data_IF_863310800107
#
_entry.id   IF_863310800107
#
_cell.length_a   1.000
_cell.length_b   1.000
_cell.length_c   1.000
_cell.angle_alpha   90.00
_cell.angle_beta   90.00
_cell.angle_gamma   90.00
#
_symmetry.space_group_name_H-M   'P 1'
#
loop_
_entity.id
_entity.type
_entity.pdbx_description
1 polymer ?
#
# COMPACT_ATOMS: atom_id res chain seq x y z
N UNK A 1 -41.13 -41.61 -81.50
CA UNK A 1 -42.09 -42.63 -81.50
C UNK A 1 -41.93 -43.14 -79.70
N UNK A 2 -43.61 -43.23 -78.94
CA UNK A 2 -43.54 -43.98 -77.58
C UNK A 2 -43.26 -42.69 -76.72
N UNK A 3 -43.83 -42.45 -75.47
CA UNK A 3 -45.28 -41.85 -75.03
C UNK A 3 -45.42 -43.82 -73.77
N UNK A 4 -45.74 -43.25 -73.01
CA UNK A 4 -46.67 -43.48 -72.12
C UNK A 4 -46.31 -43.22 -70.46
N UNK A 5 -47.42 -42.49 -69.78
CA UNK A 5 -47.83 -42.52 -68.21
C UNK A 5 -46.86 -42.83 -67.16
N UNK A 6 -46.81 -42.79 -65.85
CA UNK A 6 -46.74 -43.05 -65.05
C UNK A 6 -46.53 -42.15 -63.80
N UNK A 7 -47.89 -41.78 -63.07
CA UNK A 7 -48.34 -41.00 -62.09
C UNK A 7 -48.14 -41.64 -61.01
N UNK A 8 -47.57 -41.04 -60.28
CA UNK A 8 -47.17 -41.33 -58.20
C UNK A 8 -47.78 -40.38 -57.57
N UNK A 9 -48.19 -40.47 -56.66
CA UNK A 9 -48.72 -39.83 -55.05
C UNK A 9 -48.21 -40.22 -53.88
N UNK A 10 -48.22 -39.07 -53.63
CA UNK A 10 -48.44 -38.66 -52.03
C UNK A 10 -47.82 -39.76 -51.12
N UNK A 11 -47.05 -39.09 -50.24
CA UNK A 11 -46.81 -39.06 -48.81
C UNK A 11 -46.10 -38.15 -48.34
N UNK A 12 -46.90 -37.20 -46.83
CA UNK A 12 -46.46 -35.91 -46.38
C UNK A 12 -46.12 -36.90 -45.25
N UNK A 13 -44.71 -36.87 -45.06
CA UNK A 13 -43.98 -36.90 -43.54
C UNK A 13 -43.51 -36.06 -42.81
N UNK A 14 -44.35 -35.14 -42.49
CA UNK A 14 -43.54 -33.73 -41.29
C UNK A 14 -42.81 -34.85 -40.35
N UNK A 15 -42.07 -34.90 -39.88
CA UNK A 15 -40.90 -35.21 -38.42
C UNK A 15 -40.05 -34.03 -37.93
N UNK A 16 -40.77 -33.55 -37.28
CA UNK A 16 -40.00 -33.05 -35.91
C UNK A 16 -38.65 -32.60 -36.32
N UNK A 17 -38.59 -30.86 -35.82
CA UNK A 17 -37.52 -30.58 -35.77
C UNK A 17 -36.97 -31.13 -33.89
N UNK A 18 -36.21 -32.00 -34.13
CA UNK A 18 -35.71 -31.86 -32.56
C UNK A 18 -34.86 -31.08 -32.28
N UNK A 19 -35.41 -30.07 -32.03
CA UNK A 19 -34.81 -29.31 -31.18
C UNK A 19 -34.27 -29.71 -29.94
N UNK A 20 -32.68 -30.02 -30.20
CA UNK A 20 -31.88 -30.43 -29.52
C UNK A 20 -31.99 -29.40 -28.29
N UNK A 21 -32.63 -29.14 -27.34
CA UNK A 21 -32.33 -27.81 -26.30
C UNK A 21 -31.27 -29.01 -25.82
N UNK A 22 -29.94 -28.25 -26.43
CA UNK A 22 -28.82 -28.71 -25.21
C UNK A 22 -29.42 -27.79 -24.11
N UNK A 23 -30.18 -28.21 -22.54
CA UNK A 23 -30.39 -27.37 -21.63
C UNK A 23 -28.76 -27.24 -21.24
N UNK A 24 -28.11 -26.09 -21.70
CA UNK A 24 -27.11 -25.54 -21.10
C UNK A 24 -27.81 -24.85 -19.80
N UNK A 25 -27.53 -26.38 -18.88
CA UNK A 25 -27.34 -25.80 -17.52
C UNK A 25 -26.26 -25.38 -16.74
N UNK A 26 -26.36 -24.28 -17.47
CA UNK A 26 -25.83 -23.27 -16.82
C UNK A 26 -25.27 -23.68 -14.96
N UNK A 27 -24.67 -24.33 -14.66
CA UNK A 27 -24.25 -24.72 -13.25
C UNK A 27 -23.88 -23.04 -12.75
N UNK A 28 -24.55 -22.06 -12.60
CA UNK A 28 -24.41 -21.07 -11.42
C UNK A 28 -23.94 -21.53 -10.24
N UNK A 29 -22.25 -21.87 -10.37
CA UNK A 29 -21.33 -22.15 -9.49
C UNK A 29 -21.69 -20.86 -8.66
N UNK A 30 -22.50 -21.42 -7.36
CA UNK A 30 -22.52 -20.45 -6.73
C UNK A 30 -21.26 -19.54 -5.93
N UNK A 31 -21.40 -18.16 -6.40
CA UNK A 31 -20.01 -17.40 -6.28
C UNK A 31 -19.87 -17.46 -4.80
N UNK A 32 -18.34 -18.33 -4.26
CA UNK A 32 -17.81 -18.63 -3.36
C UNK A 32 -17.25 -17.21 -2.82
N UNK A 33 -18.01 -16.97 -2.07
CA UNK A 33 -18.44 -15.67 -1.19
C UNK A 33 -17.05 -15.96 -0.29
N UNK A 34 -16.30 -15.06 -0.22
CA UNK A 34 -14.93 -15.32 0.57
C UNK A 34 -15.16 -13.69 1.18
N UNK A 35 -14.73 -13.95 2.74
CA UNK A 35 -14.59 -13.06 3.50
C UNK A 35 -12.97 -12.99 3.90
N UNK A 36 -12.51 -11.49 3.99
CA UNK A 36 -11.04 -11.30 4.56
C UNK A 36 -11.12 -10.12 5.28
N UNK A 37 -10.81 -10.33 6.64
CA UNK A 37 -10.75 -8.93 7.81
C UNK A 37 -9.08 -8.61 7.75
N UNK A 38 -9.35 -7.50 7.64
CA UNK A 38 -7.70 -6.54 8.62
C UNK A 38 -8.07 -5.84 9.35
N UNK A 39 -6.90 -6.24 10.70
CA UNK A 39 -7.25 -5.40 12.01
C UNK A 39 -6.69 -4.38 11.98
N UNK A 40 -7.12 -3.16 11.97
CA UNK A 40 -6.68 -1.54 12.17
C UNK A 40 -6.60 -1.45 13.89
N UNK A 41 -5.83 -0.18 13.95
CA UNK A 41 -6.17 0.77 14.92
C UNK A 41 -7.46 1.37 15.59
N UNK A 42 -7.52 0.94 16.26
CA UNK A 42 -9.14 1.19 16.76
C UNK A 42 -10.56 0.13 15.55
N UNK A 43 -10.50 -0.43 15.00
CA UNK A 43 -11.56 -0.79 14.39
C UNK A 43 -11.27 -2.15 13.38
N UNK A 44 -12.08 -3.24 12.97
CA UNK A 44 -11.54 -4.18 12.47
C UNK A 44 -12.87 -3.95 10.86
N UNK A 45 -11.95 -4.17 10.05
CA UNK A 45 -12.57 -3.80 8.47
C UNK A 45 -12.77 -5.53 7.66
N UNK A 46 -14.31 -5.66 8.02
CA UNK A 46 -14.49 -6.95 6.46
C UNK A 46 -14.74 -7.23 5.40
N UNK A 47 -14.29 -7.22 4.19
CA UNK A 47 -14.01 -7.46 2.96
C UNK A 47 -14.58 -8.89 2.45
N UNK A 48 -16.31 -8.41 2.03
CA UNK A 48 -16.70 -9.74 1.08
C UNK A 48 -16.84 -9.44 -0.07
N UNK A 49 -16.14 -10.61 -0.83
CA UNK A 49 -16.08 -10.70 -2.43
C UNK A 49 -16.01 -11.94 -3.34
N UNK A 50 -16.42 -11.91 -4.58
CA UNK A 50 -16.59 -12.91 -4.78
C UNK A 50 -15.34 -13.67 -5.47
N UNK A 51 -14.29 -14.68 -5.17
CA UNK A 51 -13.17 -14.95 -5.38
C UNK A 51 -13.22 -15.37 -7.27
N UNK A 52 -14.36 -15.73 -7.63
CA UNK A 52 -14.04 -15.41 -9.33
C UNK A 52 -13.66 -14.36 -10.07
N UNK A 53 -14.04 -13.25 -9.19
CA UNK A 53 -13.62 -12.01 -9.88
C UNK A 53 -12.56 -11.10 -9.50
N UNK A 54 -12.26 -11.59 -8.06
CA UNK A 54 -10.71 -11.08 -7.57
C UNK A 54 -10.74 -12.35 -6.53
N UNK A 55 -9.56 -12.54 -6.67
CA UNK A 55 -8.44 -13.72 -5.94
C UNK A 55 -7.97 -13.04 -4.63
N UNK A 56 -8.24 -13.60 -3.14
CA UNK A 56 -8.07 -13.23 -1.87
C UNK A 56 -6.78 -12.59 -1.85
N UNK A 57 -5.33 -13.25 -2.69
CA UNK A 57 -4.33 -12.63 -2.87
C UNK A 57 -4.24 -11.30 -3.74
N UNK A 58 -4.72 -11.20 -4.78
CA UNK A 58 -5.31 -9.64 -5.27
C UNK A 58 -5.51 -8.47 -4.91
N UNK A 59 -7.01 -9.26 -3.68
CA UNK A 59 -7.46 -8.35 -2.71
C UNK A 59 -6.42 -8.08 -1.92
N UNK A 60 -5.75 -8.72 -0.85
CA UNK A 60 -4.72 -8.55 -0.01
C UNK A 60 -3.97 -7.10 -0.81
N UNK A 61 -3.13 -7.88 -1.81
CA UNK A 61 -2.05 -6.43 -2.17
C UNK A 61 -3.19 -5.45 -2.79
N UNK A 62 -4.31 -5.32 -3.29
CA UNK A 62 -4.87 -4.30 -3.16
C UNK A 62 -5.11 -3.21 -2.19
N UNK A 63 -5.32 -4.15 -1.21
CA UNK A 63 -5.28 -3.15 -0.03
C UNK A 63 -4.17 -2.55 0.69
N UNK A 64 -3.17 -2.86 0.10
CA UNK A 64 -1.84 -2.45 0.65
C UNK A 64 -1.77 -1.22 0.02
N UNK A 65 -2.49 -0.78 -0.57
CA UNK A 65 -2.48 1.00 -1.67
C UNK A 65 -4.31 0.97 -1.53
N UNK A 66 -5.19 0.96 -0.59
CA UNK A 66 -5.89 1.42 0.31
C UNK A 66 -5.90 2.95 1.01
N UNK A 67 -7.40 3.53 1.11
CA UNK A 67 -7.02 4.76 2.13
C UNK A 67 -6.02 4.44 3.44
N UNK A 68 -6.31 3.26 3.70
CA UNK A 68 -6.19 2.82 5.12
C UNK A 68 -5.27 1.84 5.04
N UNK A 69 -4.09 1.67 3.75
CA UNK A 69 -3.04 0.86 3.52
C UNK A 69 -1.99 1.58 3.70
N UNK A 70 -0.74 1.23 3.91
CA UNK A 70 0.71 1.18 4.03
C UNK A 70 0.76 2.50 4.93
N UNK A 71 0.22 3.72 4.56
CA UNK A 71 0.26 4.88 5.29
C UNK A 71 -0.23 5.17 5.92
N UNK A 72 -1.08 4.50 6.90
CA UNK A 72 -2.05 4.30 7.80
C UNK A 72 -2.24 2.99 8.70
N UNK A 73 -1.84 2.13 8.01
CA UNK A 73 -0.93 0.47 8.50
C UNK A 73 -0.11 0.47 9.22
N UNK A 74 -0.39 0.44 10.13
CA UNK A 74 1.08 0.06 11.27
C UNK A 74 2.17 -0.89 10.23
N UNK A 75 2.23 -1.13 9.21
CA UNK A 75 3.33 -1.78 8.42
C UNK A 75 4.48 -1.07 8.03
N UNK A 76 4.28 0.18 7.36
CA UNK A 76 5.66 0.79 6.75
C UNK A 76 5.64 2.09 7.95
N UNK A 77 4.85 2.72 8.52
CA UNK A 77 4.93 3.36 9.90
C UNK A 77 6.12 2.59 10.65
N UNK A 78 5.95 1.04 11.03
CA UNK A 78 6.91 0.43 11.64
C UNK A 78 7.71 0.17 11.32
N UNK A 79 7.96 -0.64 9.72
CA UNK A 79 9.36 -0.54 9.20
C UNK A 79 10.21 0.31 9.07
N UNK A 80 9.78 1.85 8.40
CA UNK A 80 10.23 3.34 8.47
C UNK A 80 10.93 3.43 9.59
N UNK A 81 10.49 3.43 10.90
CA UNK A 81 10.58 3.66 11.97
C UNK A 81 11.64 3.23 12.79
N UNK A 82 12.80 4.12 13.12
CA UNK A 82 14.22 3.95 13.62
C UNK A 82 14.08 3.39 14.93
N UNK A 83 12.75 3.56 15.46
CA UNK A 83 13.02 3.04 17.12
C UNK A 83 11.90 1.98 17.47
N UNK A 84 11.51 1.11 16.76
CA UNK A 84 10.79 -0.20 16.44
C UNK A 84 11.75 -1.30 16.48
N UNK A 85 12.08 -2.54 17.45
CA UNK A 85 12.13 -2.83 17.68
C UNK A 85 11.81 -3.86 18.85
N UNK A 86 11.04 -4.91 17.67
CA UNK A 86 10.52 -6.06 17.92
C UNK A 86 11.23 -7.14 19.02
N UNK A 87 11.29 -7.76 20.27
CA UNK A 87 12.34 -8.72 21.11
C UNK A 87 12.33 -9.95 20.48
N UNK A 88 10.88 -10.44 19.80
CA UNK A 88 10.84 -11.60 19.18
C UNK A 88 11.18 -11.76 17.69
N UNK A 89 11.68 -10.79 17.16
CA UNK A 89 11.57 -10.96 15.69
C UNK A 89 13.20 -11.46 15.78
N UNK A 90 13.71 -12.92 15.07
CA UNK A 90 14.84 -13.17 14.64
C UNK A 90 16.12 -12.74 13.77
N UNK A 91 15.40 -11.67 13.13
CA UNK A 91 15.95 -10.26 12.63
C UNK A 91 16.89 -9.12 13.07
N UNK A 92 16.36 -9.02 14.44
CA UNK A 92 16.95 -8.29 15.34
C UNK A 92 17.90 -8.44 16.24
N UNK A 93 18.83 -7.80 16.64
CA UNK A 93 19.58 -7.98 17.71
C UNK A 93 19.11 -7.72 19.34
N UNK A 94 19.42 -7.83 19.80
CA UNK A 94 18.32 -7.37 21.84
C UNK A 94 18.90 -5.85 21.43
N UNK A 95 17.14 -5.24 21.83
CA UNK A 95 16.89 -4.22 22.03
C UNK A 95 17.11 -3.54 22.80
N UNK A 96 17.61 -3.92 23.85
CA UNK A 96 17.93 -2.57 24.92
C UNK A 96 17.09 -1.88 25.40
N UNK A 97 17.45 -1.03 26.13
CA UNK A 97 15.93 0.15 26.31
C UNK A 97 15.65 0.64 25.33
N UNK A 98 16.11 0.50 23.80
CA UNK A 98 14.96 0.63 23.01
C UNK A 98 15.57 2.37 22.03
N UNK A 99 16.74 3.04 23.26
CA UNK A 99 16.94 4.57 22.90
C UNK A 99 18.00 5.03 22.02
N UNK A 100 18.45 5.51 21.13
CA UNK A 100 19.60 5.97 20.75
C UNK A 100 21.08 5.25 21.38
N UNK A 101 20.68 5.58 22.59
CA UNK A 101 21.96 4.73 23.63
C UNK A 101 22.49 3.25 23.78
N UNK A 102 21.35 2.47 22.83
CA UNK A 102 21.01 1.30 23.29
C UNK A 102 22.59 0.42 22.08
N UNK A 103 22.82 -0.47 22.27
CA UNK A 103 23.96 -1.12 22.12
C UNK A 103 23.55 -1.20 20.32
N UNK A 104 22.71 -2.01 20.10
CA UNK A 104 22.44 -2.19 18.71
C UNK A 104 21.77 -1.34 18.11
N UNK A 105 20.57 -0.26 18.32
CA UNK A 105 20.07 0.74 17.98
C UNK A 105 19.74 0.99 16.54
N UNK A 106 21.47 1.33 16.19
CA UNK A 106 22.01 1.81 14.78
C UNK A 106 21.90 0.53 13.73
N UNK A 107 22.08 -0.72 14.08
CA UNK A 107 22.31 -1.56 13.27
C UNK A 107 20.65 -2.06 13.53
N UNK A 108 19.94 -2.18 14.65
CA UNK A 108 18.03 -2.45 14.15
C UNK A 108 17.46 -1.81 13.10
N UNK A 109 17.85 0.05 13.90
CA UNK A 109 17.26 0.82 12.86
C UNK A 109 17.49 0.66 11.26
N UNK A 110 19.30 0.05 11.45
CA UNK A 110 19.32 -0.60 9.30
C UNK A 110 18.37 -1.14 9.30
N UNK A 111 18.10 -2.50 9.86
CA UNK A 111 17.08 -3.89 9.57
C UNK A 111 15.78 -3.42 8.92
N UNK A 112 15.84 -2.45 9.58
CA UNK A 112 14.45 -1.46 10.07
C UNK A 112 13.91 -1.04 8.16
N UNK A 113 15.45 -0.30 8.09
CA UNK A 113 15.19 0.29 6.32
C UNK A 113 15.59 -0.56 5.03
N UNK A 114 15.98 -1.70 5.41
CA UNK A 114 16.12 -2.51 4.84
C UNK A 114 14.76 -2.93 4.15
N UNK A 115 14.02 -3.70 5.37
CA UNK A 115 12.97 -4.36 5.12
C UNK A 115 12.40 -3.17 4.42
N UNK A 116 11.70 -2.21 4.88
CA UNK A 116 10.86 -1.00 4.42
C UNK A 116 11.32 -0.74 2.92
N UNK A 117 12.71 -0.86 2.67
CA UNK A 117 13.26 -0.80 1.00
C UNK A 117 12.67 -2.34 0.31
N UNK A 118 12.82 -3.20 0.56
CA UNK A 118 12.62 -4.49 0.13
C UNK A 118 11.05 -4.36 0.03
N UNK A 119 9.88 -3.96 1.16
CA UNK A 119 8.72 -3.46 1.04
C UNK A 119 8.41 -2.61 -0.86
N UNK A 120 9.09 -1.47 -0.34
CA UNK A 120 8.71 -1.03 -1.50
C UNK A 120 9.46 -1.32 -2.89
N UNK A 121 10.23 -1.92 -3.25
CA UNK A 121 10.55 -2.59 -4.43
C UNK A 121 9.51 -3.53 -4.93
N UNK A 122 9.13 -4.64 -3.62
CA UNK A 122 8.07 -5.37 -4.19
C UNK A 122 6.64 -4.98 -4.54
N UNK A 123 6.49 -3.53 -3.68
CA UNK A 123 5.07 -2.84 -4.16
C UNK A 123 5.47 -1.97 -5.55
N UNK A 124 6.45 -1.81 -5.68
CA UNK A 124 6.85 -0.90 -7.51
C UNK A 124 6.52 -2.39 -8.28
N UNK A 125 6.73 -3.12 -7.90
CA UNK A 125 7.23 -3.87 -9.19
C UNK A 125 5.81 -4.80 -9.41
N UNK A 126 4.98 -4.53 -8.49
CA UNK A 126 3.88 -5.33 -8.41
C UNK A 126 2.23 -4.95 -9.53
N UNK A 127 1.52 -5.35 -10.03
CA UNK A 127 0.78 -5.01 -10.91
C UNK A 127 -0.55 -5.15 -9.95
N UNK A 128 -0.81 -4.12 -9.75
CA UNK A 128 -2.59 -3.46 -8.97
C UNK A 128 -3.51 -4.07 -10.00
N UNK A 129 -4.30 -4.61 -8.92
CA UNK A 129 -5.94 -4.90 -9.52
C UNK A 129 -6.02 -3.46 -10.44
N UNK A 130 -7.13 -3.73 -11.29
CA UNK A 130 -7.06 -2.74 -12.60
C UNK A 130 -8.59 -1.37 -11.83
N UNK A 131 -7.72 -0.33 -12.25
CA UNK A 131 -8.30 0.71 -11.65
C UNK A 131 -7.57 1.14 -10.59
N UNK A 132 -6.77 0.54 -9.90
CA UNK A 132 -6.10 1.04 -8.66
C UNK A 132 -4.30 1.83 -8.78
N UNK A 133 -4.45 1.54 -10.38
CA UNK A 133 -3.11 2.78 -10.65
C UNK A 133 -2.74 4.03 -9.71
N UNK A 134 -3.84 4.95 -9.63
CA UNK A 134 -3.56 6.05 -9.08
C UNK A 134 -3.66 5.77 -7.62
N UNK A 135 -3.96 4.44 -7.29
CA UNK A 135 -3.57 4.55 -5.31
C UNK A 135 -2.43 4.29 -5.46
N UNK A 136 -1.79 3.58 -6.14
CA UNK A 136 -0.35 2.53 -6.13
C UNK A 136 0.80 3.93 -5.91
N UNK A 137 0.46 4.49 -7.63
CA UNK A 137 1.16 5.58 -7.64
C UNK A 137 1.30 6.65 -6.51
N UNK A 138 0.07 7.20 -5.66
CA UNK A 138 0.24 8.06 -4.49
C UNK A 138 1.06 7.24 -3.30
N UNK A 139 0.19 5.65 -2.97
CA UNK A 139 0.64 5.11 -2.02
C UNK A 139 2.68 5.03 -2.28
N UNK A 140 2.94 4.89 -3.18
CA UNK A 140 4.49 4.84 -3.65
C UNK A 140 5.45 5.88 -3.21
N UNK A 141 4.47 7.44 -3.77
CA UNK A 141 5.54 8.62 -3.47
C UNK A 141 5.01 8.46 -2.26
N UNK A 142 4.44 8.27 -1.07
CA UNK A 142 4.17 8.90 0.16
C UNK A 142 4.97 7.76 0.97
N UNK A 143 5.32 6.56 0.59
CA UNK A 143 6.30 5.99 1.63
C UNK A 143 7.29 5.71 1.38
N UNK A 144 7.42 6.40 -0.08
CA UNK A 144 9.22 6.95 -0.73
C UNK A 144 9.30 7.96 0.18
N UNK A 145 8.61 8.80 0.33
CA UNK A 145 9.05 10.03 1.27
C UNK A 145 9.71 9.42 2.23
N UNK A 146 8.72 8.93 3.23
CA UNK A 146 8.70 8.33 4.30
C UNK A 146 9.70 7.61 4.44
N UNK A 147 10.48 7.00 3.26
CA UNK A 147 11.52 5.54 3.79
C UNK A 147 12.51 7.29 3.80
N UNK A 148 12.85 7.47 2.78
CA UNK A 148 14.05 8.60 2.66
C UNK A 148 14.27 9.45 3.36
N UNK A 149 13.19 10.04 4.40
CA UNK A 149 13.43 11.04 5.44
C UNK A 149 13.68 10.03 6.81
N UNK A 150 13.70 8.81 7.27
CA UNK A 150 14.52 7.62 7.86
C UNK A 150 15.49 7.57 7.23
N UNK A 151 15.83 6.99 6.30
CA UNK A 151 17.65 7.02 5.78
C UNK A 151 18.29 8.24 5.68
N UNK A 152 17.89 9.03 5.31
CA UNK A 152 18.46 10.46 6.01
C UNK A 152 19.16 11.06 7.36
N UNK A 153 18.08 10.06 8.22
CA UNK A 153 17.65 10.68 10.04
C UNK A 153 19.07 9.38 10.31
N UNK A 154 19.12 7.95 9.40
CA UNK A 154 19.83 6.93 9.90
C UNK A 154 20.99 7.53 9.87
N UNK A 155 21.50 8.47 8.62
CA UNK A 155 22.87 8.94 8.44
C UNK A 155 23.42 9.73 8.93
N UNK A 156 22.67 10.67 9.83
CA UNK A 156 22.96 11.35 10.36
C UNK A 156 23.12 10.73 11.59
N UNK A 157 22.36 9.87 12.48
CA UNK A 157 22.48 9.48 13.93
C UNK A 157 24.15 8.72 13.61
N UNK A 158 24.58 8.09 12.49
CA UNK A 158 25.74 7.10 11.93
C UNK A 158 27.24 8.31 12.24
N UNK A 159 26.59 9.54 11.54
CA UNK A 159 28.16 10.40 11.44
C UNK A 159 28.02 11.34 12.12
N UNK A 160 26.73 12.16 12.58
CA UNK A 160 26.49 13.21 13.44
C UNK A 160 26.88 14.37 12.37
N UNK A 161 26.47 14.08 11.14
CA UNK A 161 27.08 15.30 10.04
C UNK A 161 26.18 15.96 9.37
N UNK A 162 25.44 17.04 9.62
CA UNK A 162 24.26 17.82 9.81
C UNK A 162 24.16 17.62 8.11
N UNK A 163 25.04 18.24 7.36
CA UNK A 163 24.52 17.51 6.03
C UNK A 163 24.07 16.84 5.84
N UNK A 164 23.92 15.41 5.56
CA UNK A 164 22.96 14.57 5.75
C UNK A 164 22.02 14.50 5.86
N UNK A 165 21.20 15.98 6.91
CA UNK A 165 20.13 16.19 7.15
C UNK A 165 19.69 17.13 6.09
N UNK A 166 20.69 18.00 5.20
CA UNK A 166 20.04 18.57 4.24
C UNK A 166 19.86 18.01 2.87
N UNK A 167 20.28 16.87 2.79
CA UNK A 167 19.59 16.16 1.34
C UNK A 167 18.80 16.44 0.78
N UNK A 168 18.34 16.57 -0.44
CA UNK A 168 17.43 17.24 -1.12
C UNK A 168 16.27 15.82 -1.30
N UNK A 169 14.81 16.37 -0.99
CA UNK A 169 13.62 15.42 -1.70
C UNK A 169 12.37 15.96 -2.18
N UNK A 170 12.31 14.69 -3.81
CA UNK A 170 12.13 15.39 -4.85
C UNK A 170 10.39 14.48 -4.47
N UNK A 171 9.33 15.52 -4.63
CA UNK A 171 8.14 15.62 -4.71
C UNK A 171 7.30 15.99 -6.03
N UNK A 172 7.58 14.25 -6.71
CA UNK A 172 7.80 14.02 -8.13
C UNK A 172 5.96 14.36 -8.36
N UNK A 173 4.86 14.59 -8.10
CA UNK A 173 3.10 14.79 -7.64
C UNK A 173 3.23 16.68 -7.99
N UNK A 174 4.38 17.12 -7.12
CA UNK A 174 4.43 18.70 -7.31
C UNK A 174 5.21 18.81 -8.55
N UNK A 175 5.93 18.37 -9.15
CA UNK A 175 7.47 18.58 -9.55
C UNK A 175 8.18 19.84 -9.03
N UNK A 176 8.20 19.47 -7.37
CA UNK A 176 9.32 20.22 -6.47
C UNK A 176 10.00 19.59 -5.68
N UNK A 177 10.67 19.98 -5.10
CA UNK A 177 12.48 20.27 -4.56
C UNK A 177 11.76 20.27 -3.31
N UNK A 178 11.94 19.70 -2.48
CA UNK A 178 12.14 19.94 -0.48
C UNK A 178 13.94 20.30 -0.63
N UNK A 179 14.14 21.40 0.11
CA UNK A 179 15.58 21.93 0.56
C UNK A 179 15.07 21.96 2.22
N UNK A 180 15.82 20.80 2.95
CA UNK A 180 15.57 20.83 4.40
C UNK A 180 15.87 22.03 4.74
N UNK A 181 17.83 22.38 4.27
CA UNK A 181 18.87 23.52 4.59
C UNK A 181 17.76 24.88 4.63
N UNK A 182 16.80 25.12 3.59
CA UNK A 182 16.38 26.20 3.69
C UNK A 182 14.77 26.42 4.15
N UNK A 183 14.09 25.38 4.44
CA UNK A 183 12.73 25.03 5.19
C UNK A 183 12.69 24.89 6.43
N UNK A 184 13.92 24.69 6.98
CA UNK A 184 13.66 24.51 8.37
C UNK A 184 14.98 24.80 8.98
N UNK A 185 15.12 26.42 9.22
CA UNK A 185 16.21 26.70 9.60
C UNK A 185 16.09 26.58 11.38
N UNK A 186 15.23 26.62 12.18
CA UNK A 186 15.22 26.29 13.36
C UNK A 186 15.34 24.87 13.72
N UNK A 187 15.15 23.88 12.96
CA UNK A 187 15.68 22.46 13.22
C UNK A 187 17.43 22.65 13.15
N UNK A 188 17.83 23.27 12.55
CA UNK A 188 19.62 23.42 12.44
C UNK A 188 20.11 23.88 13.33
N UNK A 189 19.26 25.34 13.81
CA UNK A 189 19.70 25.81 14.93
C UNK A 189 19.37 25.32 16.28
N UNK A 190 18.49 24.29 16.43
CA UNK A 190 18.50 23.56 17.59
C UNK A 190 19.29 22.86 17.71
N UNK A 191 19.75 21.83 16.27
CA UNK A 191 20.89 20.90 16.16
C UNK A 191 22.44 21.46 16.97
N UNK A 192 22.42 22.99 16.38
CA UNK A 192 23.59 23.67 16.66
C UNK A 192 23.76 23.80 18.38
N UNK A 193 22.85 23.52 19.08
CA UNK A 193 22.80 24.01 20.65
C UNK A 193 22.64 22.84 21.03
N UNK A 194 22.61 21.56 21.12
CA UNK A 194 22.13 20.47 21.03
C UNK A 194 23.67 19.81 21.43
N UNK A 195 23.83 19.41 22.83
CA UNK A 195 24.84 19.46 23.52
C UNK A 195 25.59 18.18 23.81
N UNK A 196 24.65 17.22 23.50
CA UNK A 196 25.24 15.57 23.57
C UNK A 196 24.52 14.49 22.19
N UNK A 197 24.65 13.70 22.10
CA UNK A 197 24.23 13.01 21.08
C UNK A 197 22.25 12.16 21.50
N UNK A 198 21.81 12.15 22.23
CA UNK A 198 20.32 12.67 22.69
C UNK A 198 20.14 13.36 22.47
N UNK A 199 20.34 13.97 22.54
CA UNK A 199 19.67 15.99 22.48
C UNK A 199 19.51 16.19 20.90
N UNK A 200 20.81 15.70 20.51
CA UNK A 200 20.48 15.78 18.92
C UNK A 200 20.06 15.14 17.83
N UNK A 201 20.02 13.48 18.53
CA UNK A 201 18.94 12.42 18.24
C UNK A 201 17.56 13.02 18.26
N UNK A 202 16.99 13.37 19.37
CA UNK A 202 15.71 14.14 19.58
C UNK A 202 15.29 15.06 18.36
N UNK A 203 16.02 16.33 18.33
CA UNK A 203 16.26 17.06 17.25
C UNK A 203 16.44 16.76 16.23
N UNK A 204 16.60 15.58 15.27
CA UNK A 204 16.52 14.99 14.35
C UNK A 204 15.32 13.97 14.44
N UNK A 205 14.67 13.68 15.14
CA UNK A 205 13.70 12.49 15.35
C UNK A 205 12.25 13.74 15.30
N UNK A 206 12.13 14.66 15.91
CA UNK A 206 11.39 15.57 15.86
C UNK A 206 10.81 16.80 15.22
N UNK A 207 12.00 17.79 15.60
CA UNK A 207 12.22 19.33 15.47
C UNK A 207 12.21 19.26 13.81
N UNK A 208 13.54 18.53 13.19
CA UNK A 208 13.50 18.14 11.99
C UNK A 208 12.57 17.30 11.08
N UNK A 209 12.17 16.33 11.65
CA UNK A 209 11.23 15.46 10.67
C UNK A 209 9.95 16.05 11.24
N UNK A 210 9.46 16.60 11.80
CA UNK A 210 8.04 17.38 11.91
C UNK A 210 8.30 18.65 10.46
N UNK A 211 9.44 19.13 10.68
CA UNK A 211 8.99 19.90 9.91
C UNK A 211 9.56 19.71 7.87
N UNK A 212 10.24 18.50 7.90
CA UNK A 212 10.49 18.14 6.32
C UNK A 212 9.16 17.82 6.05
N UNK A 213 8.18 16.93 7.39
CA UNK A 213 7.17 16.13 7.17
C UNK A 213 6.01 16.97 6.97
N UNK A 214 6.24 18.03 7.13
CA UNK A 214 5.02 19.49 7.72
C UNK A 214 5.36 19.85 6.21
N UNK A 215 6.41 20.13 5.34
CA UNK A 215 6.34 20.82 4.13
C UNK A 215 6.25 19.76 2.94
N UNK A 216 6.19 18.91 3.08
CA UNK A 216 6.07 17.52 2.43
C UNK A 216 4.02 17.78 2.52
N UNK A 217 3.45 17.58 3.84
CA UNK A 217 2.50 17.39 3.58
C UNK A 217 1.33 18.67 2.76
N UNK A 218 2.34 19.79 3.24
CA UNK A 218 1.50 20.87 2.48
C UNK A 218 1.89 21.32 0.78
N UNK A 219 2.53 19.94 0.73
CA UNK A 219 2.93 19.91 -0.94
C UNK A 219 1.47 19.12 -0.89
N UNK A 220 1.43 17.64 -0.47
CA UNK A 220 0.42 16.51 -0.89
C UNK A 220 -0.76 17.15 -0.82
N UNK A 221 -1.15 18.35 0.28
CA UNK A 221 -1.96 18.77 0.65
C UNK A 221 -3.43 19.36 -1.06
N UNK A 222 -2.62 19.07 -1.78
CA UNK A 222 -3.15 19.36 -3.22
C UNK A 222 -3.38 17.93 -4.17
N UNK A 223 -2.65 17.33 -3.47
CA UNK A 223 -3.26 15.76 -4.40
C UNK A 223 -3.69 14.50 -2.86
N UNK A 224 -4.80 14.95 -2.34
CA UNK A 224 -5.57 13.94 -1.79
C UNK A 224 -5.36 12.33 -2.45
N UNK A 225 -5.20 11.38 -1.36
CA UNK A 225 -5.83 10.25 -2.05
C UNK A 225 -6.84 9.64 -2.73
N UNK A 226 -6.31 9.08 -4.11
CA UNK A 226 -7.37 9.05 -5.00
C UNK A 226 -8.71 8.44 -4.15
N UNK A 227 -9.34 8.34 -4.09
CA UNK A 227 -10.41 7.60 -3.20
C UNK A 227 -11.48 7.71 -3.89
N UNK A 228 -12.19 8.50 -5.35
CA UNK A 228 -12.48 7.34 -6.40
C UNK A 228 -11.68 6.84 -7.04
N UNK A 229 -11.09 6.09 -7.21
CA UNK A 229 -10.03 5.41 -7.66
C UNK A 229 -10.12 3.97 -7.06
N UNK A 230 -10.08 4.33 -5.77
CA UNK A 230 -10.57 3.08 -4.76
C UNK A 230 -11.74 2.36 -4.54
N UNK A 231 -12.67 3.42 -4.59
CA UNK A 231 -14.08 3.61 -4.84
C UNK A 231 -14.68 2.95 -5.67
N UNK A 232 -13.95 2.71 -7.43
CA UNK A 232 -14.32 2.31 -8.34
C UNK A 232 -14.11 0.84 -8.45
N UNK A 233 -13.06 0.78 -7.83
CA UNK A 233 -12.27 -0.46 -7.83
C UNK A 233 -13.41 -1.72 -7.12
N UNK A 234 -13.97 -1.13 -6.06
CA UNK A 234 -14.68 -1.94 -4.99
C UNK A 234 -15.66 -2.04 -5.32
N UNK A 235 -16.49 -1.35 -6.54
CA UNK A 235 -17.61 -1.83 -7.10
C UNK A 235 -17.21 -2.30 -8.23
N UNK A 236 -16.39 -2.37 -8.97
CA UNK A 236 -15.78 -3.21 -10.26
C UNK A 236 -15.80 -4.62 -9.56
N UNK A 237 -15.16 -5.24 -8.44
CA UNK A 237 -15.05 -6.61 -8.21
C UNK A 237 -16.26 -6.60 -7.13
N UNK A 238 -17.32 -5.63 -6.45
CA UNK A 238 -18.15 -6.63 -5.82
C UNK A 238 -17.77 -6.65 -4.56
N UNK A 239 -16.73 -5.98 -4.08
CA UNK A 239 -16.19 -6.16 -2.80
C UNK A 239 -17.19 -4.78 -1.82
N UNK A 240 -17.65 -5.71 -0.81
CA UNK A 240 -18.29 -4.57 0.36
C UNK A 240 -17.47 -4.97 1.58
N UNK A 241 -17.21 -3.80 1.91
CA UNK A 241 -16.91 -3.64 3.09
C UNK A 241 -17.61 -3.23 4.45
N UNK A 242 -17.19 -3.74 5.21
CA UNK A 242 -18.22 -3.60 6.99
C UNK A 242 -16.72 -3.65 8.03
N UNK A 243 -17.48 -2.04 8.41
CA UNK A 243 -16.32 -1.68 9.57
C UNK A 243 -16.57 -1.60 10.75
N UNK A 244 -16.22 -2.36 11.87
CA UNK A 244 -16.24 -2.40 13.03
C UNK A 244 -15.67 -1.89 14.32
N UNK A 245 -16.17 -1.01 14.68
CA UNK A 245 -15.48 0.18 15.78
C UNK A 245 -15.21 -0.70 16.92
N UNK A 246 -13.99 -1.10 17.93
CA UNK A 246 -13.75 -1.22 18.91
C UNK A 246 -14.49 -0.44 19.67
N UNK A 247 -15.84 -1.31 20.66
CA UNK A 247 -16.58 -0.58 21.36
C UNK A 247 -15.93 -0.92 22.68
N UNK A 248 -15.27 0.28 23.23
CA UNK A 248 -14.42 0.56 24.73
C UNK A 248 -15.60 0.40 25.85
#
# INVERSE_FOLDING_TARGET
MAGFFGKGAVLLRVSACAWAFLLMASAEASAKKVVLQEELPGRIERYSFDDARISAEALRLALRFGPDGLYTGSEMIARASLEVCPDDDPGYKPCGDRTIAAPNFLDNAGENLRRARALMEELAASTPPAGLEAAKAWCLEENGFVLALSEARLRYLRTWDPQTLRATFEVKSAGKVLEPGKLCPAAFEALSRAQNPVQRARVAAYEWHNCVNGAFRALEARRPYPTAAWKAFLKRYGITVRVEHDTD
#
